data_IF_819577291775
#
_entry.id   IF_819577291775
#
_cell.length_a   1.000
_cell.length_b   1.000
_cell.length_c   1.000
_cell.angle_alpha   90.00
_cell.angle_beta   90.00
_cell.angle_gamma   90.00
#
_symmetry.space_group_name_H-M   'P 1'
#
loop_
_entity.id
_entity.type
_entity.pdbx_description
1 polymer ?
#
# COMPACT_ATOMS: atom_id res chain seq x y z
N UNK A 1 -24.97 -17.14 6.83
CA UNK A 1 -24.89 -15.88 5.81
C UNK A 1 -24.78 -14.84 6.67
N UNK A 2 -23.79 -13.71 6.41
CA UNK A 2 -23.99 -12.63 7.19
C UNK A 2 -24.69 -11.44 5.88
N UNK A 3 -25.85 -10.41 6.21
CA UNK A 3 -26.32 -9.80 5.09
C UNK A 3 -26.25 -8.35 5.80
N UNK A 4 -25.29 -7.50 5.29
CA UNK A 4 -25.18 -6.27 5.77
C UNK A 4 -26.02 -5.03 4.90
N UNK A 5 -27.05 -4.51 5.85
CA UNK A 5 -28.03 -3.61 5.58
C UNK A 5 -27.47 -2.42 5.53
N UNK A 6 -27.28 -1.65 4.28
CA UNK A 6 -26.64 -0.20 4.48
C UNK A 6 -27.85 0.80 3.87
N UNK A 7 -27.76 2.04 3.51
CA UNK A 7 -28.23 2.79 2.41
C UNK A 7 -27.87 3.18 1.05
N UNK A 8 -26.64 2.64 1.10
CA UNK A 8 -26.31 2.23 -0.45
C UNK A 8 -26.43 0.53 -0.94
N UNK A 9 -26.85 0.30 -2.13
CA UNK A 9 -27.14 -1.22 -2.78
C UNK A 9 -26.45 -2.30 -2.57
N UNK A 10 -24.62 -1.64 -2.25
CA UNK A 10 -23.71 -2.36 -2.46
C UNK A 10 -22.37 -1.49 -2.79
N UNK A 11 -21.42 -1.71 -2.76
CA UNK A 11 -19.77 -1.29 -3.14
C UNK A 11 -19.87 -0.62 -4.46
N UNK A 12 -19.64 0.33 -4.75
CA UNK A 12 -19.45 1.06 -6.58
C UNK A 12 -17.54 1.68 -6.64
N UNK A 13 -17.00 1.83 -7.59
CA UNK A 13 -15.93 2.23 -8.12
C UNK A 13 -15.40 3.32 -7.25
N UNK A 14 -16.45 4.19 -7.24
CA UNK A 14 -17.14 5.58 -6.39
C UNK A 14 -17.80 6.28 -5.76
N UNK A 15 -17.78 6.98 -4.91
CA UNK A 15 -18.88 7.60 -4.28
C UNK A 15 -19.95 8.23 -5.44
N UNK A 16 -21.26 7.11 -4.98
CA UNK A 16 -22.18 7.22 -6.09
C UNK A 16 -22.65 8.56 -5.73
N UNK A 17 -23.23 9.01 -5.10
CA UNK A 17 -23.30 10.58 -4.20
C UNK A 17 -22.61 11.45 -4.91
N UNK A 18 -21.11 11.54 -5.55
CA UNK A 18 -20.63 12.56 -6.12
C UNK A 18 -20.05 12.45 -7.67
N UNK A 19 -20.44 11.44 -8.24
CA UNK A 19 -20.13 10.51 -9.62
C UNK A 19 -20.78 9.19 -9.81
N UNK A 20 -20.99 9.65 -11.21
CA UNK A 20 -21.31 8.54 -12.39
C UNK A 20 -20.38 7.28 -12.02
N UNK A 21 -21.25 6.11 -11.50
CA UNK A 21 -20.01 5.19 -11.22
C UNK A 21 -20.53 3.87 -11.45
N UNK A 22 -19.77 2.83 -11.37
CA UNK A 22 -20.71 1.14 -11.56
C UNK A 22 -20.72 0.61 -10.39
N UNK A 23 -21.81 -0.21 -9.62
CA UNK A 23 -21.62 -1.37 -8.57
C UNK A 23 -20.61 -2.45 -9.05
N UNK A 24 -19.87 -2.71 -8.04
CA UNK A 24 -19.17 -3.93 -7.62
C UNK A 24 -19.65 -4.98 -7.33
N UNK A 25 -19.65 -6.49 -8.38
CA UNK A 25 -20.36 -7.54 -8.03
C UNK A 25 -20.04 -8.11 -6.77
N UNK A 26 -18.39 -8.47 -6.81
CA UNK A 26 -17.78 -9.46 -5.88
C UNK A 26 -16.22 -8.53 -5.38
N UNK A 27 -15.98 -8.20 -4.03
CA UNK A 27 -14.83 -7.95 -3.50
C UNK A 27 -14.60 -8.76 -2.15
N UNK A 28 -13.37 -8.29 -2.71
CA UNK A 28 -12.53 -9.16 -1.12
C UNK A 28 -12.74 -8.69 -0.07
N UNK A 29 -12.38 -8.93 1.10
CA UNK A 29 -12.52 -8.97 2.46
C UNK A 29 -11.50 -7.75 2.78
N UNK A 30 -10.32 -8.05 2.32
CA UNK A 30 -8.91 -7.30 2.16
C UNK A 30 -9.23 -5.91 1.41
N UNK A 31 -9.62 -6.11 0.38
CA UNK A 31 -9.96 -4.88 -0.40
C UNK A 31 -10.73 -3.98 -0.20
N UNK A 32 -11.90 -4.25 0.49
CA UNK A 32 -13.02 -3.76 0.86
C UNK A 32 -12.61 -3.56 2.46
N UNK A 33 -11.66 -4.09 3.48
CA UNK A 33 -10.58 -3.05 4.59
C UNK A 33 -10.24 -1.99 4.34
N UNK A 34 -9.03 -2.27 3.05
CA UNK A 34 -8.22 -1.16 2.62
C UNK A 34 -8.68 -0.08 2.52
N UNK A 35 -10.16 0.03 1.48
CA UNK A 35 -11.07 1.11 0.79
C UNK A 35 -11.58 1.51 2.05
N UNK A 36 -11.80 0.83 3.27
CA UNK A 36 -12.57 1.43 4.28
C UNK A 36 -11.96 2.33 4.98
N UNK A 37 -10.54 1.41 5.25
CA UNK A 37 -9.19 2.93 6.35
C UNK A 37 -9.17 3.90 5.52
N UNK A 38 -9.15 4.07 3.91
CA UNK A 38 -9.20 5.12 3.21
C UNK A 38 -10.08 6.30 2.72
N UNK A 39 -11.07 5.63 3.85
CA UNK A 39 -12.53 7.04 4.10
C UNK A 39 -13.83 6.14 3.13
N UNK A 40 -13.83 4.99 2.68
CA UNK A 40 -14.58 4.30 2.21
C UNK A 40 -16.08 3.75 3.35
N UNK A 41 -17.08 4.69 3.19
CA UNK A 41 -17.69 4.63 4.53
C UNK A 41 -18.87 3.62 4.35
N UNK A 42 -18.39 2.71 3.96
CA UNK A 42 -19.45 1.24 3.81
C UNK A 42 -19.58 0.39 4.98
N UNK A 43 -18.32 -0.35 5.31
CA UNK A 43 -18.12 -1.28 6.82
C UNK A 43 -17.05 -0.51 7.33
N UNK A 44 -17.13 -0.62 8.81
CA UNK A 44 -16.06 -0.26 9.91
C UNK A 44 -15.07 -1.36 9.17
N UNK A 45 -13.87 -1.08 9.20
CA UNK A 45 -12.92 -1.95 8.46
C UNK A 45 -12.00 -2.91 9.27
N UNK A 46 -12.61 -2.82 10.78
CA UNK A 46 -12.01 -4.07 11.59
C UNK A 46 -13.27 -4.83 11.62
N UNK A 47 -14.37 -4.66 11.66
CA UNK A 47 -15.46 -5.28 11.73
C UNK A 47 -15.23 -6.56 10.53
N UNK A 48 -14.82 -6.02 9.00
CA UNK A 48 -14.29 -6.98 8.48
C UNK A 48 -13.30 -8.12 8.57
N UNK A 49 -12.34 -7.47 9.87
CA UNK A 49 -11.40 -8.43 10.68
C UNK A 49 -11.79 -9.96 11.20
N UNK A 50 -13.23 -9.60 11.47
CA UNK A 50 -13.80 -11.11 11.81
C UNK A 50 -14.38 -12.11 10.83
N UNK A 51 -14.41 -11.49 9.79
CA UNK A 51 -14.89 -12.28 8.87
C UNK A 51 -13.81 -13.44 8.18
N UNK A 52 -14.00 -14.66 8.83
CA UNK A 52 -13.33 -15.96 8.23
C UNK A 52 -13.86 -16.20 6.74
N UNK A 53 -13.12 -17.11 6.45
CA UNK A 53 -13.12 -17.26 4.58
C UNK A 53 -14.29 -18.31 4.71
N UNK A 54 -14.79 -19.06 5.81
CA UNK A 54 -16.52 -19.93 5.92
C UNK A 54 -17.40 -18.94 5.79
N UNK A 55 -17.17 -17.80 5.99
CA UNK A 55 -18.58 -16.74 6.38
C UNK A 55 -18.96 -16.48 4.74
N UNK A 56 -19.80 -16.45 4.43
CA UNK A 56 -20.32 -15.84 2.81
C UNK A 56 -21.07 -14.48 3.83
N UNK A 57 -20.87 -13.61 3.24
CA UNK A 57 -21.37 -11.87 3.63
C UNK A 57 -21.55 -10.96 2.21
N UNK A 58 -22.64 -10.22 2.30
CA UNK A 58 -22.75 -9.51 0.80
C UNK A 58 -23.43 -8.29 2.09
N UNK A 59 -23.91 -6.93 0.94
CA UNK A 59 -23.85 -5.78 1.35
C UNK A 59 -25.45 -5.63 0.29
N UNK A 60 -26.61 -5.17 1.04
CA UNK A 60 -27.99 -4.94 0.15
C UNK A 60 -28.28 -3.43 0.73
N UNK A 61 -29.22 -2.88 -0.40
CA UNK A 61 -29.72 -1.39 0.37
C UNK A 61 -30.97 -2.16 1.39
N UNK A 62 -30.90 -0.74 2.46
CA UNK A 62 -32.00 -0.93 3.35
C UNK A 62 -33.44 -0.86 2.28
N UNK A 63 -34.39 -1.18 2.84
CA UNK A 63 -35.83 -1.70 1.95
C UNK A 63 -35.84 -2.55 0.68
N UNK A 64 -34.57 -3.34 0.06
CA UNK A 64 -34.98 -4.08 -0.60
C UNK A 64 -34.88 -5.71 -0.15
N UNK A 65 -35.48 -6.41 -0.80
CA UNK A 65 -35.26 -8.07 -0.78
C UNK A 65 -34.41 -8.52 -0.32
N UNK A 66 -34.40 -9.15 0.92
CA UNK A 66 -32.78 -9.87 1.33
C UNK A 66 -32.60 -10.73 0.36
N UNK A 67 -33.28 -11.10 -1.02
CA UNK A 67 -32.91 -12.40 -2.30
C UNK A 67 -32.03 -11.59 -3.01
N UNK A 68 -31.81 -10.00 -2.90
CA UNK A 68 -31.75 -9.44 -4.02
C UNK A 68 -29.95 -8.97 -4.10
N UNK A 69 -29.61 -9.47 -5.39
CA UNK A 69 -27.88 -9.35 -5.56
C UNK A 69 -27.52 -8.17 -4.99
N UNK A 70 -26.35 -7.99 -3.98
CA UNK A 70 -25.92 -7.06 -3.41
C UNK A 70 -24.62 -7.15 -3.95
N UNK A 71 -23.43 -6.45 -3.22
CA UNK A 71 -22.07 -6.93 -3.23
C UNK A 71 -21.56 -7.42 -2.16
N UNK A 72 -21.11 -8.98 -2.96
CA UNK A 72 -20.35 -10.18 -2.11
C UNK A 72 -19.19 -9.94 -1.46
N UNK A 73 -18.62 -9.84 -0.52
CA UNK A 73 -17.83 -9.71 0.19
C UNK A 73 -17.04 -11.30 0.76
N UNK A 74 -15.95 -11.51 -0.31
CA UNK A 74 -14.85 -13.27 -0.50
C UNK A 74 -13.95 -12.77 0.42
N UNK A 75 -13.04 -13.70 0.78
CA UNK A 75 -12.18 -14.21 1.69
C UNK A 75 -12.32 -13.77 3.17
N UNK A 76 -11.25 -13.74 3.64
CA UNK A 76 -10.81 -12.82 5.15
C UNK A 76 -10.15 -12.03 4.74
N UNK A 77 -9.92 -10.92 6.03
CA UNK A 77 -8.69 -10.14 6.27
C UNK A 77 -7.68 -10.65 6.64
N UNK A 78 -6.14 -10.83 6.29
CA UNK A 78 -5.50 -11.27 6.43
C UNK A 78 -4.03 -10.03 7.13
N UNK A 79 -3.48 -10.47 8.13
CA UNK A 79 -2.10 -10.04 8.27
C UNK A 79 -0.89 -10.96 7.70
N UNK A 80 -0.14 -9.83 6.98
CA UNK A 80 1.35 -10.39 5.89
C UNK A 80 2.21 -9.45 6.38
N UNK A 81 3.46 -9.89 5.75
CA UNK A 81 4.75 -9.92 5.95
C UNK A 81 5.62 -10.01 4.80
N UNK A 82 5.69 -9.26 3.56
CA UNK A 82 6.42 -9.56 2.63
C UNK A 82 7.48 -8.58 2.57
N UNK A 83 8.67 -9.15 1.85
CA UNK A 83 9.91 -8.67 1.42
C UNK A 83 10.30 -8.57 0.20
N UNK A 84 11.05 -7.71 -0.71
CA UNK A 84 11.49 -8.07 -1.91
C UNK A 84 12.57 -9.15 -2.26
N UNK A 85 11.98 -9.75 -2.95
CA UNK A 85 12.95 -10.82 -3.57
C UNK A 85 14.49 -10.89 -4.29
N UNK A 86 14.86 -9.66 -4.78
CA UNK A 86 16.02 -9.05 -5.28
C UNK A 86 16.86 -7.79 -4.45
N UNK A 87 17.61 -7.09 -4.49
CA UNK A 87 18.03 -5.62 -3.93
C UNK A 87 17.55 -5.00 -5.13
N UNK A 88 16.90 -3.44 -4.36
CA UNK A 88 16.32 -2.40 -5.49
C UNK A 88 17.53 -1.18 -4.91
N UNK A 89 17.10 -0.31 -6.26
CA UNK A 89 17.51 0.97 -5.82
C UNK A 89 16.84 1.79 -5.54
N UNK A 90 17.02 3.17 -4.94
CA UNK A 90 16.01 4.23 -4.97
C UNK A 90 17.46 5.15 -6.13
N UNK A 91 16.47 5.75 -6.97
CA UNK A 91 16.31 6.71 -7.81
C UNK A 91 16.05 7.79 -7.35
N UNK A 92 16.46 9.06 -6.67
CA UNK A 92 16.34 10.54 -6.20
C UNK A 92 16.35 11.19 -7.02
N UNK A 93 15.13 11.94 -7.91
CA UNK A 93 15.40 13.26 -8.68
C UNK A 93 15.19 14.52 -7.55
N UNK A 94 16.16 15.53 -7.49
CA UNK A 94 15.95 16.90 -7.01
C UNK A 94 15.40 17.56 -8.14
N UNK A 95 14.11 18.40 -7.56
CA UNK A 95 13.26 18.97 -9.19
C UNK A 95 13.39 20.26 -8.23
N UNK A 96 13.65 21.07 -7.38
CA UNK A 96 13.17 22.02 -6.93
C UNK A 96 11.98 22.72 -6.77
N UNK A 97 11.92 23.75 -7.45
CA UNK A 97 10.69 24.17 -7.59
C UNK A 97 9.49 23.44 -8.73
N UNK A 98 10.49 23.00 -9.84
CA UNK A 98 9.43 22.53 -10.97
C UNK A 98 9.51 21.01 -11.09
N UNK A 99 8.38 20.72 -10.81
CA UNK A 99 8.09 19.62 -11.03
C UNK A 99 8.07 18.46 -11.88
N UNK A 100 8.95 17.38 -12.32
CA UNK A 100 9.60 16.59 -13.48
C UNK A 100 7.64 15.70 -14.03
N UNK A 101 7.39 16.48 -14.89
CA UNK A 101 5.20 16.12 -15.26
C UNK A 101 5.77 15.27 -15.96
N UNK A 102 6.33 15.06 -16.92
CA UNK A 102 6.76 13.69 -17.84
C UNK A 102 7.36 12.26 -16.73
N UNK A 103 7.80 12.53 -15.55
CA UNK A 103 8.30 11.12 -14.69
C UNK A 103 7.64 9.83 -15.20
N UNK A 104 6.05 9.42 -15.42
CA UNK A 104 5.64 8.69 -15.60
C UNK A 104 5.72 8.08 -16.88
N UNK A 105 6.03 8.30 -17.76
CA UNK A 105 7.02 8.61 -18.96
C UNK A 105 8.18 7.28 -19.20
N UNK A 106 8.82 7.87 -18.42
CA UNK A 106 10.28 7.28 -18.58
C UNK A 106 9.99 5.82 -17.33
N UNK A 107 8.45 5.73 -16.29
CA UNK A 107 8.44 4.76 -15.23
C UNK A 107 7.48 3.53 -16.27
N UNK A 108 6.76 3.66 -17.45
CA UNK A 108 5.68 3.01 -17.45
C UNK A 108 6.25 1.65 -18.04
N UNK A 109 6.82 1.45 -18.68
CA UNK A 109 7.57 0.47 -19.05
C UNK A 109 8.66 -0.65 -17.63
N UNK A 110 8.46 -0.18 -16.61
CA UNK A 110 9.00 -0.76 -15.21
C UNK A 110 8.36 -0.85 -14.09
N UNK A 111 8.35 -2.11 -13.48
CA UNK A 111 7.61 -2.13 -12.27
C UNK A 111 8.64 -1.10 -11.23
N UNK A 112 7.44 -0.64 -10.07
CA UNK A 112 7.83 0.70 -9.42
C UNK A 112 7.50 0.17 -7.94
N UNK A 113 8.63 -0.10 -7.44
CA UNK A 113 8.18 -0.86 -5.97
C UNK A 113 7.82 0.05 -4.59
N UNK A 114 8.14 1.59 -4.96
CA UNK A 114 7.89 2.37 -4.21
C UNK A 114 7.72 3.90 -5.08
N UNK A 115 7.29 4.88 -4.40
CA UNK A 115 7.39 6.56 -4.94
C UNK A 115 7.37 7.01 -3.50
N UNK A 116 8.11 7.93 -3.39
CA UNK A 116 7.93 8.77 -2.41
C UNK A 116 8.69 10.08 -2.23
N UNK A 117 8.15 11.55 -1.65
CA UNK A 117 8.10 12.70 -2.54
C UNK A 117 8.21 13.46 -0.65
N UNK A 118 9.59 13.89 -0.93
CA UNK A 118 9.82 15.34 -0.36
C UNK A 118 9.21 16.93 -0.26
N UNK A 119 9.90 17.73 -0.15
CA UNK A 119 9.63 19.33 0.06
C UNK A 119 9.92 19.55 -1.63
N UNK A 120 11.25 18.81 -1.87
CA UNK A 120 11.87 19.12 -3.46
C UNK A 120 12.62 18.04 -4.02
N UNK A 121 12.07 16.88 -3.83
CA UNK A 121 13.10 15.40 -3.97
C UNK A 121 11.77 14.55 -4.75
N UNK A 122 11.71 14.08 -5.71
CA UNK A 122 11.55 12.43 -5.42
C UNK A 122 12.29 11.39 -5.37
N UNK A 123 11.71 10.48 -4.55
CA UNK A 123 12.19 8.53 -4.93
C UNK A 123 11.70 7.96 -5.41
N UNK A 124 12.68 7.08 -6.02
CA UNK A 124 11.83 6.18 -6.49
C UNK A 124 12.13 5.01 -6.94
N UNK A 125 11.67 3.51 -6.05
CA UNK A 125 12.24 2.48 -5.87
C UNK A 125 12.22 1.38 -6.91
N UNK A 126 12.91 0.76 -7.77
CA UNK A 126 12.90 0.18 -8.61
C UNK A 126 13.85 -0.86 -8.75
N UNK A 127 13.85 -2.23 -9.32
CA UNK A 127 15.18 -3.36 -9.02
C UNK A 127 16.42 -3.14 -9.51
N UNK A 128 17.69 -3.11 -8.91
CA UNK A 128 18.84 -3.11 -9.03
C UNK A 128 19.29 -2.89 -10.13
N UNK A 129 18.84 -3.94 -10.68
CA UNK A 129 19.21 -4.39 -12.00
C UNK A 129 18.32 -3.80 -13.69
N UNK A 130 17.39 -2.78 -13.53
CA UNK A 130 17.07 -1.85 -14.30
C UNK A 130 17.33 -0.18 -14.02
N UNK A 131 17.98 -0.64 -12.83
CA UNK A 131 18.12 1.20 -12.52
C UNK A 131 18.74 2.24 -12.80
N UNK A 132 20.03 1.53 -13.27
CA UNK A 132 21.01 2.65 -14.68
C UNK A 132 19.78 2.84 -15.60
N UNK A 133 19.61 1.76 -16.43
CA UNK A 133 18.38 2.32 -17.46
C UNK A 133 17.84 3.19 -17.07
N UNK A 134 17.22 3.18 -16.12
CA UNK A 134 16.23 4.01 -15.88
C UNK A 134 16.35 5.80 -15.38
N UNK A 135 17.93 5.55 -14.71
CA UNK A 135 18.30 6.62 -14.33
C UNK A 135 18.82 7.44 -15.59
N UNK A 136 19.91 6.90 -16.57
CA UNK A 136 19.74 7.55 -18.11
C UNK A 136 18.74 7.83 -18.58
N UNK A 137 17.89 6.96 -18.98
CA UNK A 137 16.75 7.68 -19.60
C UNK A 137 16.14 8.98 -18.55
N UNK A 138 15.71 9.10 -17.32
CA UNK A 138 15.93 10.11 -16.70
C UNK A 138 16.39 11.54 -16.62
N UNK A 139 17.94 10.94 -16.79
CA UNK A 139 18.73 12.51 -16.92
C UNK A 139 18.92 13.11 -18.73
N UNK A 140 18.51 12.22 -19.28
CA UNK A 140 18.41 12.52 -20.83
C UNK A 140 16.65 13.40 -21.16
N UNK A 141 15.41 12.84 -20.57
CA UNK A 141 14.45 13.65 -20.13
C UNK A 141 14.54 14.85 -19.05
N UNK A 142 15.08 15.09 -18.04
CA UNK A 142 15.36 15.83 -17.17
C UNK A 142 16.50 16.39 -17.28
N UNK A 143 17.47 17.09 -18.06
CA UNK A 143 18.88 17.45 -17.92
C UNK A 143 19.20 18.67 -17.38
N UNK A 144 18.04 19.37 -16.91
CA UNK A 144 18.30 20.35 -15.93
C UNK A 144 18.47 19.81 -14.26
N UNK A 145 17.79 18.59 -14.32
CA UNK A 145 17.81 17.81 -12.64
C UNK A 145 19.22 17.19 -12.18
N UNK A 146 18.89 17.16 -10.92
CA UNK A 146 19.81 16.29 -10.14
C UNK A 146 19.06 14.66 -10.13
N UNK A 147 20.14 14.13 -10.63
CA UNK A 147 19.75 12.84 -10.04
C UNK A 147 20.70 11.67 -9.46
N UNK A 148 20.36 11.38 -8.27
CA UNK A 148 21.67 10.54 -7.44
C UNK A 148 20.78 8.96 -7.60
N UNK A 149 21.68 8.02 -7.49
CA UNK A 149 21.10 6.94 -6.89
C UNK A 149 21.94 6.09 -5.81
N UNK A 150 21.06 5.01 -5.31
CA UNK A 150 21.47 4.42 -3.94
C UNK A 150 21.17 3.04 -4.62
N UNK A 151 21.87 1.70 -4.45
CA UNK A 151 21.45 0.43 -4.46
C UNK A 151 21.65 -0.04 -2.97
N UNK A 152 21.56 -1.73 -3.20
CA UNK A 152 21.23 -2.30 -2.07
C UNK A 152 20.57 -2.41 -0.92
N UNK A 153 19.10 -1.84 -1.36
CA UNK A 153 18.19 -1.71 -0.57
C UNK A 153 17.14 -2.63 -0.27
N UNK A 154 16.65 -3.17 0.54
CA UNK A 154 15.14 -3.97 0.39
C UNK A 154 14.12 -3.70 1.17
N UNK A 155 12.80 -4.23 1.08
CA UNK A 155 12.06 -3.72 1.00
C UNK A 155 11.37 -4.36 1.91
N UNK A 156 10.42 -3.99 2.93
CA UNK A 156 9.44 -5.11 3.58
C UNK A 156 8.25 -4.27 3.94
N UNK A 157 6.97 -5.06 3.23
CA UNK A 157 5.85 -4.37 3.73
C UNK A 157 4.71 -5.46 4.70
N UNK A 158 4.16 -4.53 5.58
CA UNK A 158 3.58 -5.13 6.75
C UNK A 158 1.93 -4.92 6.59
N UNK A 159 1.44 -5.67 5.99
CA UNK A 159 -0.23 -5.95 5.98
C UNK A 159 -0.99 -5.94 7.01
N UNK A 160 -1.52 -4.95 7.96
CA UNK A 160 -1.95 -5.19 9.00
C UNK A 160 -3.56 -6.14 9.05
N UNK A 161 -4.19 -6.43 9.92
CA UNK A 161 -5.56 -7.22 10.33
C UNK A 161 -6.06 -6.57 10.58
N UNK A 162 -6.06 -5.53 11.12
CA UNK A 162 -7.10 -4.44 11.40
C UNK A 162 -6.15 -2.61 10.96
N UNK A 163 -7.11 -2.19 10.66
CA UNK A 163 -6.60 -0.71 10.66
C UNK A 163 -6.48 0.45 11.29
N UNK A 164 -5.26 1.19 11.40
CA UNK A 164 -5.61 2.67 11.97
C UNK A 164 -5.61 2.81 13.20
N UNK A 165 -6.25 2.59 13.72
CA UNK A 165 -6.15 2.85 15.47
C UNK A 165 -5.93 2.25 16.60
N UNK A 166 -5.18 1.88 16.21
CA UNK A 166 -4.26 1.00 17.04
C UNK A 166 -2.69 2.24 17.23
N UNK A 167 -2.69 3.15 18.09
CA UNK A 167 -1.31 4.28 18.66
C UNK A 167 -0.42 2.88 18.50
N UNK A 168 0.95 3.30 18.37
CA UNK A 168 2.04 3.41 18.51
C UNK A 168 2.30 1.92 17.63
N UNK A 169 2.12 1.43 16.90
CA UNK A 169 2.32 0.31 15.80
C UNK A 169 3.83 0.93 14.61
N UNK A 170 3.58 1.60 14.19
CA UNK A 170 4.65 2.79 14.13
C UNK A 170 5.77 2.36 14.51
N UNK A 171 5.28 3.40 16.07
CA UNK A 171 6.50 3.57 17.38
C UNK A 171 7.10 2.10 17.20
N UNK A 172 6.61 0.89 17.63
CA UNK A 172 6.79 -0.33 18.01
C UNK A 172 8.04 -0.92 17.18
N UNK A 173 7.19 -0.38 15.68
CA UNK A 173 7.85 -0.69 14.53
C UNK A 173 9.30 -0.28 14.32
N UNK A 174 9.18 0.64 14.55
CA UNK A 174 10.95 1.64 14.53
C UNK A 174 11.63 1.23 15.54
N UNK A 175 11.05 0.93 17.16
CA UNK A 175 12.21 0.62 18.28
C UNK A 175 12.27 -0.61 18.24
N UNK A 176 11.64 -2.02 17.62
CA UNK A 176 12.07 -3.05 16.96
C UNK A 176 13.70 -2.93 16.58
N UNK A 177 13.57 -2.03 15.16
CA UNK A 177 14.83 -2.06 14.40
C UNK A 177 15.96 -1.27 15.39
N UNK A 178 15.27 -0.01 16.24
CA UNK A 178 16.45 0.94 16.45
C UNK A 178 17.02 -0.34 17.72
N UNK A 179 16.64 -0.84 18.53
CA UNK A 179 17.02 -1.31 19.74
C UNK A 179 17.90 -2.66 19.20
N UNK A 180 17.40 -2.72 17.63
CA UNK A 180 18.70 -3.96 16.89
C UNK A 180 19.85 -3.22 16.16
N UNK A 181 19.67 -1.95 15.93
CA UNK A 181 20.48 -1.09 14.89
C UNK A 181 20.53 -1.53 13.81
N UNK A 182 19.42 -1.38 13.66
CA UNK A 182 18.63 -1.22 12.17
C UNK A 182 18.59 -0.16 12.07
N UNK A 183 19.29 0.70 10.66
CA UNK A 183 18.73 1.72 10.18
C UNK A 183 17.94 1.90 9.05
N UNK A 184 16.59 2.61 9.18
CA UNK A 184 15.52 2.88 7.93
C UNK A 184 16.06 3.63 7.09
N UNK A 185 16.15 3.40 5.88
CA UNK A 185 16.23 4.47 4.41
C UNK A 185 15.24 5.18 4.45
N UNK A 186 13.95 4.94 4.27
CA UNK A 186 12.70 5.27 4.49
C UNK A 186 11.45 4.58 4.99
N UNK A 187 10.67 5.31 5.64
CA UNK A 187 9.37 4.66 6.29
C UNK A 187 7.79 5.35 5.51
N UNK A 188 7.31 4.56 4.67
CA UNK A 188 5.88 4.98 4.52
C UNK A 188 4.79 4.26 5.24
N UNK A 189 3.49 4.71 4.81
CA UNK A 189 2.50 4.62 5.62
C UNK A 189 1.03 4.68 4.65
N UNK A 190 0.49 3.55 4.10
CA UNK A 190 -0.84 3.78 2.92
C UNK A 190 -1.38 2.92 3.36
N UNK A 191 -3.14 3.41 4.00
CA UNK A 191 -3.81 2.67 4.43
C UNK A 191 -3.71 1.19 5.54
N UNK A 192 -3.94 0.46 4.89
CA UNK A 192 -3.42 -0.75 5.77
C UNK A 192 -1.80 -1.31 5.73
N UNK A 193 -1.01 -1.22 5.20
CA UNK A 193 0.13 -1.16 4.82
C UNK A 193 1.42 -0.32 5.46
N UNK A 194 2.61 -0.73 6.35
CA UNK A 194 3.58 -0.25 6.31
C UNK A 194 4.57 -0.55 5.74
N UNK A 195 5.68 0.09 5.40
CA UNK A 195 6.48 0.05 4.22
C UNK A 195 7.62 0.49 4.87
N UNK A 196 8.49 -0.38 4.83
CA UNK A 196 9.79 0.28 5.03
C UNK A 196 11.38 -0.22 4.22
N UNK A 197 12.02 0.61 3.99
CA UNK A 197 13.09 0.14 3.11
C UNK A 197 14.29 0.21 3.97
N UNK A 198 15.04 -0.72 3.87
CA UNK A 198 16.58 -0.68 4.89
C UNK A 198 17.72 -1.69 3.68
N UNK A 199 18.44 -1.50 4.41
CA UNK A 199 19.58 -1.96 3.83
C UNK A 199 19.12 -3.63 3.61
N UNK A 200 19.30 -4.05 2.33
CA UNK A 200 18.97 -5.57 1.63
C UNK A 200 19.91 -6.46 2.46
N UNK A 201 20.93 -6.27 3.21
CA UNK A 201 21.52 -7.10 3.83
C UNK A 201 20.73 -7.40 5.24
N UNK A 202 20.41 -6.61 5.87
CA UNK A 202 19.28 -6.43 7.03
C UNK A 202 18.22 -7.17 6.84
N UNK A 203 17.58 -7.58 6.00
CA UNK A 203 16.15 -7.73 5.31
C UNK A 203 16.00 -8.99 5.97
N UNK A 204 17.01 -10.08 5.72
CA UNK A 204 16.26 -11.46 6.65
C UNK A 204 16.36 -11.12 8.26
N UNK A 205 16.96 -10.45 8.80
CA UNK A 205 16.82 -10.02 9.88
C UNK A 205 15.58 -9.44 10.39
N UNK A 206 15.58 -7.71 9.36
CA UNK A 206 14.29 -7.36 9.62
C UNK A 206 12.73 -8.31 9.50
N UNK A 207 13.43 -9.32 8.92
CA UNK A 207 11.96 -10.02 9.05
C UNK A 207 11.15 -11.11 10.13
N UNK A 208 12.35 -11.89 10.59
CA UNK A 208 12.50 -12.64 11.61
C UNK A 208 12.26 -11.73 12.88
N UNK A 209 12.91 -10.29 13.23
CA UNK A 209 12.85 -9.07 14.32
C UNK A 209 10.64 -8.50 13.63
N UNK A 210 10.75 -8.65 12.79
CA UNK A 210 8.84 -7.95 12.56
C UNK A 210 8.15 -9.30 12.60
N UNK A 211 8.30 -10.84 12.31
CA UNK A 211 7.73 -11.91 12.79
C UNK A 211 7.46 -11.99 13.80
N UNK A 212 8.70 -12.09 14.82
CA UNK A 212 8.38 -12.37 16.31
C UNK A 212 8.20 -11.73 16.87
N UNK A 213 8.23 -10.11 16.97
CA UNK A 213 7.53 -9.40 18.15
C UNK A 213 6.68 -8.31 17.58
N UNK A 214 6.51 -7.97 16.05
CA UNK A 214 5.86 -7.48 15.73
C UNK A 214 4.00 -7.62 16.07
#
# INVERSE_FOLDING_TARGET
EVIIVKDVPGVYQADPKLFKTSKIKVITADELSTLSSLGAKILHPDALSYKKKSIRARIIRHGEDLMKEGTFIDGEVKREISVSSSPLSLITIHYGDEFPAGIFECLSSYEIYGISMGSSYLGIYVKEEVSDKIAGKLLDFFPQHRIVKKDGIGMVVLKKKTPKDRPGLINKVTEILARHGINLVELSSIGREIILYVSFNDLGRVLNLLTKYG
#
